data_IF_562123400681
#
_entry.id   IF_562123400681
#
_cell.length_a   1.000
_cell.length_b   1.000
_cell.length_c   1.000
_cell.angle_alpha   90.00
_cell.angle_beta   90.00
_cell.angle_gamma   90.00
#
_symmetry.space_group_name_H-M   'P 1'
#
loop_
_entity.id
_entity.type
_entity.pdbx_description
1 polymer ?
#
# COMPACT_ATOMS: atom_id res chain seq x y z
N UNK A 1 -11.45 -10.51 -16.20
CA UNK A 1 -10.58 -10.77 -15.10
C UNK A 1 -11.14 -10.49 -14.22
N UNK A 2 -11.65 -11.10 -13.28
CA UNK A 2 -12.13 -10.89 -12.03
C UNK A 2 -11.28 -10.52 -10.83
N UNK A 3 -10.17 -9.32 -10.50
CA UNK A 3 -9.68 -8.87 -9.21
C UNK A 3 -8.29 -9.99 -9.30
N UNK A 4 -7.38 -10.37 -10.50
CA UNK A 4 -6.06 -10.71 -11.00
C UNK A 4 -5.35 -9.21 -12.15
N UNK A 5 -4.01 -8.98 -11.12
CA UNK A 5 -3.37 -8.16 -11.75
C UNK A 5 -2.64 -8.57 -12.97
N UNK A 6 -2.90 -7.27 -14.29
CA UNK A 6 -2.23 -7.29 -15.10
C UNK A 6 -0.71 -8.36 -15.12
N UNK A 7 0.12 -8.01 -14.55
CA UNK A 7 1.29 -8.78 -13.83
C UNK A 7 1.32 -9.91 -13.88
N UNK A 8 0.23 -10.38 -12.95
CA UNK A 8 0.05 -11.86 -12.29
C UNK A 8 -0.60 -12.42 -13.77
N UNK A 9 -2.06 -12.36 -14.34
CA UNK A 9 -2.29 -12.84 -15.86
C UNK A 9 -0.90 -13.19 -16.39
N UNK A 10 -0.35 -12.25 -17.07
CA UNK A 10 0.76 -12.29 -18.18
C UNK A 10 1.97 -13.26 -17.80
N UNK A 11 2.58 -13.69 -16.56
CA UNK A 11 3.33 -14.25 -15.76
C UNK A 11 2.65 -16.05 -15.87
N UNK A 12 1.31 -15.83 -15.33
CA UNK A 12 0.33 -17.39 -15.69
C UNK A 12 0.07 -17.87 -16.72
N UNK A 13 -0.09 -17.22 -17.69
CA UNK A 13 -0.16 -17.00 -19.34
C UNK A 13 1.17 -17.76 -20.05
N UNK A 14 2.86 -17.09 -19.42
CA UNK A 14 3.49 -16.81 -20.16
C UNK A 14 4.61 -18.64 -19.62
N UNK A 15 3.52 -19.22 -18.39
CA UNK A 15 4.03 -20.06 -18.15
C UNK A 15 3.43 -21.52 -18.12
N UNK A 16 1.99 -21.26 -18.36
CA UNK A 16 1.27 -22.16 -18.72
C UNK A 16 1.43 -22.56 -20.54
N UNK A 17 2.21 -21.61 -21.60
CA UNK A 17 2.47 -21.78 -22.86
C UNK A 17 4.34 -22.40 -22.22
N UNK A 18 4.34 -22.44 -21.21
CA UNK A 18 5.95 -23.06 -21.02
C UNK A 18 7.14 -22.20 -21.48
N UNK A 19 7.17 -20.51 -22.00
CA UNK A 19 7.81 -19.82 -21.49
C UNK A 19 7.91 -18.77 -20.62
N UNK A 20 9.17 -18.20 -20.70
CA UNK A 20 9.66 -17.01 -19.45
C UNK A 20 8.44 -15.93 -19.66
N UNK A 21 8.20 -14.72 -18.57
CA UNK A 21 7.32 -14.24 -18.93
C UNK A 21 7.78 -12.73 -20.02
N UNK A 22 9.16 -12.78 -19.70
CA UNK A 22 9.96 -11.92 -20.63
C UNK A 22 9.89 -12.33 -21.68
N UNK A 23 9.71 -12.93 -22.69
CA UNK A 23 9.83 -13.53 -24.03
C UNK A 23 7.98 -13.58 -24.36
N UNK A 24 6.69 -14.03 -23.49
CA UNK A 24 6.17 -13.59 -24.17
C UNK A 24 5.48 -11.93 -24.15
N UNK A 25 5.91 -10.99 -22.93
CA UNK A 25 6.32 -10.40 -23.21
C UNK A 25 6.23 -8.76 -24.55
N UNK A 26 7.57 -9.79 -24.66
CA UNK A 26 8.50 -9.31 -26.03
C UNK A 26 7.74 -9.58 -26.90
N UNK A 27 6.88 -10.61 -27.38
CA UNK A 27 5.89 -11.26 -28.43
C UNK A 27 4.91 -9.86 -28.30
N UNK A 28 4.18 -9.67 -27.15
CA UNK A 28 3.53 -8.53 -26.90
C UNK A 28 3.39 -7.09 -27.59
N UNK A 29 4.49 -6.69 -27.31
CA UNK A 29 5.54 -5.40 -27.14
C UNK A 29 7.03 -5.44 -27.86
N UNK A 30 6.91 -5.58 -28.87
CA UNK A 30 8.06 -5.67 -29.71
C UNK A 30 9.66 -4.17 -29.01
N UNK A 31 10.56 -4.65 -28.63
CA UNK A 31 11.35 -3.36 -28.26
C UNK A 31 10.85 -2.29 -26.95
N UNK A 32 9.49 -2.98 -26.06
CA UNK A 32 8.96 -2.39 -25.00
C UNK A 32 9.74 -3.43 -23.93
N UNK A 33 10.02 -2.91 -22.59
CA UNK A 33 10.71 -3.50 -21.69
C UNK A 33 9.28 -3.40 -20.52
N UNK A 34 8.50 -4.14 -20.87
CA UNK A 34 7.12 -4.35 -20.10
C UNK A 34 7.72 -4.49 -18.57
N UNK A 35 8.50 -5.74 -17.83
CA UNK A 35 8.44 -5.76 -17.00
C UNK A 35 9.32 -4.77 -16.26
N UNK A 36 10.13 -4.06 -16.78
CA UNK A 36 11.15 -2.87 -16.44
C UNK A 36 10.25 -2.07 -15.44
N UNK A 37 8.86 -1.83 -16.16
CA UNK A 37 8.20 -0.23 -15.75
C UNK A 37 6.93 -1.91 -14.40
N UNK A 38 6.03 -0.54 -13.92
CA UNK A 38 5.34 -1.08 -13.04
C UNK A 38 3.89 -0.91 -13.82
N UNK A 39 3.96 -2.48 -14.53
CA UNK A 39 2.63 -3.11 -15.68
C UNK A 39 1.24 -2.57 -14.74
N UNK A 40 1.05 -3.20 -13.59
CA UNK A 40 -0.37 -2.93 -12.64
C UNK A 40 -0.26 -1.33 -12.88
N UNK A 41 0.23 -0.13 -13.37
CA UNK A 41 0.27 0.95 -12.68
C UNK A 41 -0.98 1.43 -13.91
N UNK A 42 -1.39 0.14 -14.76
CA UNK A 42 -2.22 0.50 -16.31
C UNK A 42 -1.00 0.68 -17.20
N UNK A 43 -1.23 1.03 -18.69
CA UNK A 43 -0.77 1.30 -19.82
C UNK A 43 -1.48 2.23 -20.86
N UNK A 44 -0.60 2.34 -21.98
CA UNK A 44 -1.37 3.18 -23.43
C UNK A 44 -2.66 2.56 -23.69
N UNK A 45 -3.16 2.94 -24.24
CA UNK A 45 -4.23 2.05 -25.07
C UNK A 45 -4.10 1.47 -25.95
N UNK A 46 -3.01 1.99 -26.59
CA UNK A 46 -2.00 0.93 -28.09
C UNK A 46 -1.80 -0.27 -27.88
N UNK A 47 -1.43 0.26 -26.42
CA UNK A 47 -0.64 -1.16 -25.86
C UNK A 47 -1.50 -2.42 -25.18
N UNK A 48 -2.68 -1.69 -24.99
CA UNK A 48 -3.48 -2.34 -24.30
C UNK A 48 -4.56 -3.24 -25.31
N UNK A 49 -4.83 -2.33 -26.51
CA UNK A 49 -5.30 -2.85 -27.62
C UNK A 49 -4.49 -4.20 -28.40
N UNK A 50 -2.99 -4.00 -27.70
CA UNK A 50 -2.21 -4.89 -28.63
C UNK A 50 -2.50 -6.30 -27.93
N UNK A 51 -2.38 -5.94 -26.22
CA UNK A 51 -2.71 -7.22 -25.44
C UNK A 51 -3.31 -8.02 -26.37
N UNK A 52 -4.82 -6.77 -25.82
CA UNK A 52 -6.73 -7.63 -26.03
C UNK A 52 -6.51 -8.32 -27.79
N UNK A 53 -5.75 -8.00 -28.75
CA UNK A 53 -6.32 -8.48 -29.84
C UNK A 53 -5.42 -9.77 -30.14
N UNK A 54 -4.25 -10.55 -29.39
CA UNK A 54 -4.06 -11.56 -29.10
C UNK A 54 -4.62 -12.23 -27.53
N UNK A 55 -5.07 -11.53 -27.01
CA UNK A 55 -5.20 -12.05 -25.81
C UNK A 55 -7.04 -12.74 -26.16
N UNK A 56 -7.63 -12.70 -27.42
CA UNK A 56 -9.29 -12.22 -27.33
C UNK A 56 -10.25 -11.23 -26.06
N UNK A 57 -9.64 -10.01 -25.99
CA UNK A 57 -9.68 -9.50 -24.92
C UNK A 57 -10.24 -7.99 -25.05
N UNK A 58 -11.29 -7.26 -24.55
CA UNK A 58 -11.10 -5.86 -25.01
C UNK A 58 -10.10 -4.88 -24.16
N UNK A 59 -10.13 -4.08 -24.59
CA UNK A 59 -9.33 -3.05 -24.18
C UNK A 59 -9.58 -2.64 -22.25
N UNK A 60 -11.03 -2.70 -22.28
CA UNK A 60 -11.49 -2.12 -20.74
C UNK A 60 -11.19 -3.42 -19.67
N UNK A 61 -11.76 -4.31 -20.46
CA UNK A 61 -11.29 -5.57 -19.72
C UNK A 61 -9.71 -5.73 -19.14
N UNK A 62 -8.25 -4.97 -20.44
CA UNK A 62 -7.17 -5.10 -19.89
C UNK A 62 -7.25 -4.21 -18.37
N UNK A 63 -7.55 -2.88 -18.79
CA UNK A 63 -7.21 -1.67 -18.03
C UNK A 63 -8.17 -2.38 -16.65
N UNK A 64 -8.84 -2.59 -16.51
CA UNK A 64 -9.61 -3.50 -15.26
C UNK A 64 -8.69 -4.33 -14.59
N UNK A 65 -7.71 -4.45 -14.81
CA UNK A 65 -6.92 -5.37 -14.34
C UNK A 65 -5.31 -4.54 -13.92
N UNK A 66 -5.65 -3.05 -14.05
CA UNK A 66 -4.65 -1.91 -13.54
C UNK A 66 -5.16 -1.29 -12.47
N UNK A 67 -4.48 -0.97 -11.77
CA UNK A 67 -4.07 -0.22 -10.63
C UNK A 67 -5.03 1.60 -10.77
N UNK A 68 -4.90 2.00 -11.64
CA UNK A 68 -5.16 3.16 -12.53
C UNK A 68 -6.33 4.13 -11.88
N UNK A 69 -7.63 3.01 -12.27
CA UNK A 69 -8.63 3.64 -12.11
C UNK A 69 -8.99 3.85 -10.28
N UNK A 70 -8.83 2.52 -10.05
CA UNK A 70 -8.85 2.56 -8.27
C UNK A 70 -8.01 3.90 -7.41
N UNK A 71 -7.09 4.25 -8.49
CA UNK A 71 -5.98 5.29 -7.97
C UNK A 71 -6.96 6.66 -7.89
N UNK A 72 -7.54 6.53 -8.93
CA UNK A 72 -8.50 7.70 -8.98
C UNK A 72 -10.05 8.02 -8.41
N UNK A 73 -9.79 6.84 -7.51
CA UNK A 73 -10.97 7.20 -7.31
C UNK A 73 -10.67 7.37 -5.46
N UNK A 74 -9.35 6.78 -5.03
CA UNK A 74 -9.25 7.07 -3.60
C UNK A 74 -8.44 8.60 -3.35
N UNK A 75 -7.86 8.89 -4.87
CA UNK A 75 -7.19 10.48 -5.01
C UNK A 75 -8.13 11.43 -5.60
N UNK A 76 -8.58 12.64 -5.08
CA UNK A 76 -8.81 14.14 -5.86
C UNK A 76 -8.02 14.83 -7.09
N UNK A 77 -7.04 13.87 -6.72
CA UNK A 77 -5.91 14.59 -8.15
C UNK A 77 -5.38 13.58 -8.89
N UNK A 78 -4.66 13.77 -10.21
CA UNK A 78 -4.46 12.54 -11.05
C UNK A 78 -2.79 12.72 -10.44
N UNK A 79 -2.82 10.91 -10.36
CA UNK A 79 -1.05 10.69 -9.39
C UNK A 79 -0.40 10.80 -10.91
N UNK A 80 0.83 11.27 -10.22
CA UNK A 80 2.45 11.29 -10.80
C UNK A 80 2.24 10.45 -11.54
N UNK A 81 2.97 9.60 -13.06
CA UNK A 81 3.93 9.28 -13.55
C UNK A 81 4.86 8.17 -12.57
N UNK A 82 5.50 8.90 -11.98
CA UNK A 82 6.54 8.40 -11.19
C UNK A 82 6.62 8.98 -9.70
N UNK A 83 7.07 8.09 -8.64
CA UNK A 83 6.83 7.84 -7.26
C UNK A 83 5.84 7.35 -6.95
N UNK A 84 5.97 7.21 -5.69
CA UNK A 84 4.78 6.30 -4.86
C UNK A 84 3.43 6.95 -5.03
N UNK A 85 2.40 6.03 -5.35
CA UNK A 85 0.81 6.32 -5.34
C UNK A 85 0.07 6.24 -4.35
N UNK A 86 -0.41 7.11 -3.25
CA UNK A 86 -1.09 6.89 -2.35
C UNK A 86 -1.76 5.66 -1.91
N UNK A 87 -1.81 5.04 -1.18
CA UNK A 87 -1.86 3.43 -0.45
C UNK A 87 -2.12 2.68 -1.78
N UNK A 88 -0.91 2.52 -2.88
CA UNK A 88 -0.34 1.41 -3.43
C UNK A 88 1.23 1.03 -3.19
N UNK A 89 1.13 -0.12 -2.49
CA UNK A 89 2.46 -0.26 -2.68
C UNK A 89 3.86 -0.14 -3.00
N UNK A 90 5.09 0.41 -3.05
CA UNK A 90 6.28 1.05 -3.43
C UNK A 90 7.09 -0.28 -3.71
N UNK A 91 7.02 -0.85 -5.21
CA UNK A 91 7.72 -1.37 -5.80
C UNK A 91 9.80 -1.80 -5.72
N UNK A 92 10.01 -0.10 -5.48
CA UNK A 92 10.86 -0.47 -5.53
C UNK A 92 11.95 -0.72 -6.65
N UNK A 93 11.48 -0.79 -7.49
CA UNK A 93 11.95 -1.18 -8.85
C UNK A 93 13.04 -0.76 -9.65
N UNK A 94 14.40 -1.66 -10.09
CA UNK A 94 15.44 -1.13 -10.75
C UNK A 94 15.78 -2.19 -12.06
N UNK A 95 15.32 -1.58 -13.31
CA UNK A 95 15.18 -3.45 -14.87
C UNK A 95 14.52 -3.88 -13.76
N UNK A 96 14.71 -5.00 -14.17
CA UNK A 96 13.58 -6.00 -13.83
C UNK A 96 13.89 -6.49 -12.51
N UNK A 97 13.81 -6.04 -11.61
CA UNK A 97 14.39 -6.39 -10.08
C UNK A 97 13.46 -5.60 -9.44
N UNK A 98 12.68 -5.74 -8.56
CA UNK A 98 12.20 -5.07 -7.56
C UNK A 98 12.24 -5.67 -5.96
N UNK A 99 12.48 -4.51 -4.93
CA UNK A 99 12.70 -4.30 -3.86
C UNK A 99 11.82 -5.09 -2.63
N UNK A 100 10.10 -5.02 -2.92
CA UNK A 100 9.09 -5.62 -2.59
C UNK A 100 7.61 -4.73 -3.83
N UNK A 101 6.63 -4.55 -2.88
CA UNK A 101 5.12 -4.62 -3.43
C UNK A 101 4.44 -5.18 -4.48
N UNK A 102 4.30 -6.85 -3.62
CA UNK A 102 3.47 -7.99 -3.84
C UNK A 102 3.46 -8.20 -2.85
N UNK A 103 2.20 -8.71 -1.80
CA UNK A 103 2.26 -9.94 -1.14
C UNK A 103 0.99 -11.07 -1.60
N UNK A 104 0.82 -11.42 -0.51
CA UNK A 104 -0.18 -13.13 -0.83
C UNK A 104 -0.34 -13.81 0.60
N UNK A 105 -1.31 -14.47 0.54
CA UNK A 105 -1.80 -15.41 1.64
C UNK A 105 -1.50 -16.59 0.83
N UNK A 106 -0.36 -17.42 1.89
CA UNK A 106 -0.33 -18.82 1.67
C UNK A 106 -1.09 -19.49 1.25
N UNK A 107 -2.34 -19.49 2.10
CA UNK A 107 -3.51 -20.37 2.35
C UNK A 107 -4.02 -20.12 0.58
N UNK A 108 -4.26 -18.69 0.32
CA UNK A 108 -5.40 -18.70 -0.84
C UNK A 108 -4.38 -19.39 -1.92
N UNK A 109 -2.96 -19.45 -2.10
CA UNK A 109 -2.18 -20.15 -2.84
C UNK A 109 -2.21 -21.73 -3.13
N UNK A 110 -2.31 -22.29 -1.94
CA UNK A 110 -3.33 -23.85 -1.86
C UNK A 110 -3.66 -24.23 -2.16
N UNK A 111 -5.09 -23.34 -1.98
CA UNK A 111 -6.73 -23.45 -2.16
C UNK A 111 -6.96 -23.82 -3.42
N UNK A 112 -5.97 -22.67 -4.54
CA UNK A 112 -6.49 -22.52 -6.09
C UNK A 112 -5.46 -22.20 -6.72
N UNK A 113 -5.50 -22.01 -7.90
CA UNK A 113 -4.83 -21.57 -9.25
C UNK A 113 -3.84 -20.54 -8.68
N UNK A 114 -2.47 -20.33 -8.04
CA UNK A 114 -1.81 -19.33 -7.67
C UNK A 114 -1.66 -18.10 -8.75
N UNK A 115 -2.10 -16.86 -8.01
CA UNK A 115 -2.20 -15.27 -8.80
C UNK A 115 -2.26 -14.40 -7.57
N UNK A 116 -1.82 -13.47 -8.25
CA UNK A 116 -1.57 -12.10 -6.98
C UNK A 116 -2.62 -11.00 -7.27
N UNK A 117 -3.53 -10.61 -6.88
CA UNK A 117 -5.03 -9.92 -6.92
C UNK A 117 -4.53 -8.44 -6.75
N UNK A 118 -5.24 -7.77 -7.59
CA UNK A 118 -5.63 -6.22 -7.64
C UNK A 118 -5.37 -5.67 -5.84
N UNK A 119 -6.04 -6.60 -5.20
CA UNK A 119 -5.63 -6.25 -3.76
C UNK A 119 -4.56 -6.78 -3.18
N UNK A 120 -3.62 -7.55 -3.58
CA UNK A 120 -2.38 -8.04 -3.16
C UNK A 120 -1.64 -6.52 -3.75
N UNK A 121 -2.28 -5.05 -4.04
CA UNK A 121 -1.18 -3.88 -4.00
C UNK A 121 -1.53 -2.70 -3.40
N UNK A 122 -2.46 -3.19 -2.58
CA UNK A 122 -3.18 -1.95 -1.90
C UNK A 122 -3.07 -2.16 -0.43
N UNK A 123 -2.13 -1.14 -0.01
CA UNK A 123 -1.71 -0.85 1.58
C UNK A 123 -2.16 -0.86 2.83
N UNK A 124 -3.08 -1.16 2.39
CA UNK A 124 -4.16 -1.58 3.54
C UNK A 124 -4.48 -2.99 3.89
N UNK A 125 -4.13 -3.73 2.81
CA UNK A 125 -4.35 -4.99 2.75
C UNK A 125 -2.77 -5.74 3.79
N UNK A 126 -3.14 -5.85 4.77
CA UNK A 126 -2.60 -6.76 5.55
C UNK A 126 -2.87 -7.80 6.19
N UNK A 127 -3.98 -8.16 6.23
CA UNK A 127 -4.31 -9.71 6.42
C UNK A 127 -4.62 -10.07 5.35
N UNK A 128 -5.37 -11.31 5.27
CA UNK A 128 -6.27 -12.53 4.77
C UNK A 128 -7.53 -12.29 4.71
N UNK A 129 -8.54 -11.50 4.34
CA UNK A 129 -9.96 -11.26 4.60
C UNK A 129 -10.74 -12.97 4.39
N UNK A 130 -10.20 -13.39 3.46
CA UNK A 130 -10.66 -15.25 3.96
C UNK A 130 -10.29 -16.11 4.89
N UNK A 131 -8.95 -16.42 5.03
CA UNK A 131 -8.34 -16.86 5.93
C UNK A 131 -7.75 -15.87 7.13
N UNK A 132 -8.26 -15.15 7.43
CA UNK A 132 -7.77 -13.98 8.58
C UNK A 132 -6.31 -14.39 9.64
N UNK A 133 -5.27 -14.38 8.24
CA UNK A 133 -3.76 -15.03 8.57
C UNK A 133 -3.30 -13.67 7.75
N UNK A 134 -2.24 -13.62 8.68
CA UNK A 134 -1.31 -12.25 8.28
C UNK A 134 -0.91 -12.93 6.22
N UNK A 135 -0.81 -11.48 5.53
CA UNK A 135 0.07 -11.87 4.08
C UNK A 135 1.49 -11.76 4.37
N UNK A 136 1.88 -12.41 3.25
CA UNK A 136 3.61 -12.49 3.23
C UNK A 136 3.54 -11.29 2.03
N UNK A 137 5.12 -10.93 1.76
CA UNK A 137 5.82 -9.46 1.16
C UNK A 137 6.86 -10.44 0.61
N UNK A 138 7.59 -10.94 1.56
CA UNK A 138 8.81 -11.60 0.95
C UNK A 138 8.47 -13.12 0.92
N UNK A 139 9.79 -13.91 0.50
CA UNK A 139 9.75 -15.91 0.65
C UNK A 139 10.33 -15.66 1.90
N UNK A 140 9.98 -16.89 3.16
CA UNK A 140 9.95 -17.06 4.00
C UNK A 140 11.23 -17.67 4.18
N UNK A 141 11.51 -18.56 3.54
CA UNK A 141 13.00 -19.49 3.34
C UNK A 141 14.18 -18.37 2.93
N UNK A 142 14.39 -17.60 1.92
CA UNK A 142 15.67 -16.83 1.37
C UNK A 142 15.39 -15.73 1.08
N UNK A 143 14.03 -14.91 2.06
CA UNK A 143 14.07 -13.45 2.05
C UNK A 143 13.78 -12.43 0.76
N UNK A 144 13.91 -13.03 0.02
CA UNK A 144 13.64 -12.41 -1.61
C UNK A 144 12.71 -11.90 -1.77
N UNK A 145 12.08 -10.97 -2.32
CA UNK A 145 11.04 -9.83 -2.41
C UNK A 145 10.00 -11.00 -3.66
N UNK A 146 9.01 -11.24 -3.39
CA UNK A 146 8.00 -11.51 -4.37
C UNK A 146 8.13 -11.06 -5.58
N UNK A 147 8.79 -11.81 -6.76
CA UNK A 147 9.38 -11.54 -8.18
C UNK A 147 8.47 -12.86 -8.97
N UNK A 148 7.20 -13.27 -9.25
CA UNK A 148 6.63 -14.14 -10.47
C UNK A 148 7.25 -13.90 -11.48
N UNK A 149 7.42 -12.20 -12.02
CA UNK A 149 8.05 -12.20 -13.51
C UNK A 149 9.18 -13.01 -13.21
N UNK A 150 10.21 -13.03 -12.52
CA UNK A 150 11.70 -14.06 -12.62
C UNK A 150 11.55 -15.37 -12.77
N UNK A 151 10.56 -16.08 -12.59
CA UNK A 151 9.81 -17.27 -12.70
C UNK A 151 10.22 -17.97 -13.96
N UNK A 152 10.69 -19.08 -14.42
CA UNK A 152 11.22 -19.42 -16.04
C UNK A 152 10.28 -21.30 -15.63
N UNK A 153 9.74 -21.38 -17.20
CA UNK A 153 10.23 -22.85 -17.05
C UNK A 153 10.78 -23.76 -16.28
N UNK A 154 10.84 -24.87 -15.65
CA UNK A 154 10.00 -25.65 -15.70
C UNK A 154 8.68 -25.43 -14.90
N UNK A 155 8.58 -24.16 -14.02
CA UNK A 155 7.40 -23.51 -12.84
C UNK A 155 6.42 -23.16 -14.02
N UNK A 156 5.06 -24.04 -13.53
CA UNK A 156 4.08 -23.42 -14.13
C UNK A 156 2.77 -22.59 -13.94
N UNK A 157 3.18 -21.98 -12.50
CA UNK A 157 2.45 -21.00 -11.94
C UNK A 157 3.16 -20.01 -11.32
N UNK A 158 2.60 -19.43 -10.75
CA UNK A 158 3.25 -18.27 -9.50
C UNK A 158 3.47 -18.67 -8.18
N UNK A 159 3.63 -19.69 -7.93
CA UNK A 159 3.41 -20.36 -6.45
C UNK A 159 4.53 -20.63 -6.05
N UNK A 160 5.74 -20.80 -6.80
CA UNK A 160 7.71 -20.72 -6.37
C UNK A 160 7.99 -19.51 -6.19
N UNK A 161 9.10 -19.57 -5.00
CA UNK A 161 10.35 -18.45 -4.96
C UNK A 161 10.88 -18.65 -6.42
N UNK A 162 11.11 -17.22 -7.13
CA UNK A 162 12.10 -17.20 -7.76
C UNK A 162 13.17 -17.58 -8.05
N UNK A 163 13.57 -17.62 -6.77
CA UNK A 163 14.65 -17.36 -6.53
C UNK A 163 15.49 -19.12 -5.65
N UNK A 164 14.82 -19.51 -4.36
CA UNK A 164 15.30 -20.28 -3.84
C UNK A 164 14.55 -21.74 -4.03
N UNK A 165 13.73 -21.82 -5.25
CA UNK A 165 12.38 -22.58 -5.46
C UNK A 165 11.40 -22.92 -4.61
N UNK A 166 11.26 -22.25 -3.44
CA UNK A 166 10.35 -22.23 -1.91
C UNK A 166 9.02 -22.24 -2.38
N UNK A 167 8.07 -23.27 -2.45
CA UNK A 167 7.00 -23.16 -2.44
C UNK A 167 5.89 -22.32 -1.18
N UNK A 168 5.60 -20.89 -1.85
CA UNK A 168 4.59 -20.05 -1.23
C UNK A 168 3.26 -20.73 -0.68
N UNK A 169 2.70 -21.67 -0.78
CA UNK A 169 1.64 -22.20 -0.36
C UNK A 169 1.70 -22.64 0.89
N UNK A 170 3.45 -23.64 0.98
CA UNK A 170 3.50 -24.26 2.07
C UNK A 170 4.04 -23.23 3.42
N UNK A 171 4.03 -22.30 3.22
CA UNK A 171 4.13 -21.19 3.79
C UNK A 171 3.67 -21.63 5.07
N UNK A 172 4.04 -21.47 6.52
CA UNK A 172 3.40 -21.41 7.90
C UNK A 172 2.35 -20.15 8.15
N UNK A 173 1.54 -20.09 8.18
CA UNK A 173 0.54 -18.91 8.53
C UNK A 173 0.34 -18.79 9.93
N UNK A 174 0.51 -17.80 10.15
CA UNK A 174 -0.12 -17.09 11.42
C UNK A 174 -1.45 -16.17 11.45
N UNK A 175 -2.10 -16.67 12.28
CA UNK A 175 -3.38 -16.20 12.55
C UNK A 175 -3.46 -14.29 12.91
N UNK A 176 -4.10 -13.55 12.05
CA UNK A 176 -4.07 -12.03 12.64
C UNK A 176 -5.07 -12.17 13.61
N UNK A 177 -5.31 -11.11 14.69
CA UNK A 177 -6.07 -11.09 15.30
C UNK A 177 -7.10 -9.77 14.64
N UNK A 178 -8.84 -9.95 15.08
CA UNK A 178 -9.40 -9.52 14.07
C UNK A 178 -9.58 -7.86 14.41
N UNK A 179 -8.68 -7.25 15.34
CA UNK A 179 -8.55 -6.17 15.34
C UNK A 179 -7.60 -5.46 14.22
N UNK A 180 -7.04 -5.99 13.59
CA UNK A 180 -6.08 -5.67 12.39
C UNK A 180 -7.11 -5.49 10.90
N UNK A 181 -8.31 -6.50 10.92
CA UNK A 181 -8.73 -6.28 9.83
C UNK A 181 -10.03 -5.57 9.68
N UNK A 182 -10.15 -4.41 11.40
CA UNK A 182 -11.24 -3.31 10.88
C UNK A 182 -10.98 -2.36 10.40
N UNK A 183 -9.86 -1.64 10.12
CA UNK A 183 -9.22 -1.05 8.77
C UNK A 183 -9.21 -1.58 7.84
N UNK A 184 -9.02 -2.47 7.30
CA UNK A 184 -8.90 -3.62 6.14
C UNK A 184 -10.34 -3.29 5.59
N UNK A 185 -11.69 -3.64 6.45
CA UNK A 185 -12.84 -4.05 6.31
C UNK A 185 -13.46 -2.72 5.65
N UNK A 186 -13.46 -1.70 6.87
CA UNK A 186 -14.01 -0.01 6.48
C UNK A 186 -13.38 0.26 5.33
N UNK A 187 -12.11 0.36 5.03
CA UNK A 187 -11.49 1.04 3.95
C UNK A 187 -12.04 0.30 2.12
N UNK A 188 -12.36 -1.32 2.36
CA UNK A 188 -13.21 -2.04 0.92
C UNK A 188 -14.23 -1.26 1.08
N UNK A 189 -14.91 -1.35 2.05
CA UNK A 189 -16.53 -0.66 2.11
C UNK A 189 -16.79 0.75 1.76
N UNK A 190 -15.70 1.71 2.25
CA UNK A 190 -15.93 3.08 1.30
C UNK A 190 -15.48 2.34 -0.04
N UNK A 191 -14.42 2.35 -0.21
CA UNK A 191 -14.12 1.69 -2.04
C UNK A 191 -15.36 1.20 -2.58
N UNK A 192 -15.94 0.61 -2.11
CA UNK A 192 -16.88 -0.27 -2.85
C UNK A 192 -18.25 0.51 -2.60
N UNK A 193 -18.00 1.92 -2.05
CA UNK A 193 -19.04 3.00 -2.14
C UNK A 193 -20.48 2.87 -1.09
N UNK A 194 -19.98 1.65 -0.23
CA UNK A 194 -20.71 1.35 0.86
C UNK A 194 -20.58 2.45 2.06
N UNK A 195 -21.83 2.60 2.70
CA UNK A 195 -21.26 3.43 4.24
C UNK A 195 -20.66 2.68 4.94
N UNK A 196 -19.47 3.03 5.51
CA UNK A 196 -18.96 2.65 6.97
C UNK A 196 -19.49 2.95 7.61
N UNK A 197 -19.76 2.29 8.70
CA UNK A 197 -20.48 2.60 10.04
C UNK A 197 -19.64 3.00 10.68
N UNK A 198 -20.05 4.21 11.32
CA UNK A 198 -19.22 5.80 11.98
C UNK A 198 -18.63 6.49 11.59
N UNK A 199 -18.24 6.13 10.42
CA UNK A 199 -17.82 7.92 9.51
C UNK A 199 -19.30 8.60 8.71
N UNK A 200 -19.42 9.72 8.91
CA UNK A 200 -20.46 10.52 8.45
C UNK A 200 -19.91 10.36 7.12
N UNK A 201 -21.51 10.36 6.60
CA UNK A 201 -21.45 10.55 5.01
C UNK A 201 -20.15 10.76 4.00
N UNK A 202 -19.22 10.24 4.02
CA UNK A 202 -17.82 11.22 2.89
C UNK A 202 -17.82 10.47 1.81
N UNK A 203 -17.40 11.37 0.81
CA UNK A 203 -16.82 10.82 -0.42
C UNK A 203 -15.67 10.00 -0.13
N UNK A 204 -15.39 9.00 -1.02
CA UNK A 204 -14.46 7.84 -1.00
C UNK A 204 -13.10 8.35 -0.85
N UNK A 205 -13.00 9.62 -1.37
CA UNK A 205 -11.40 10.10 -1.90
C UNK A 205 -11.21 10.99 -0.23
N UNK A 206 -12.19 11.57 0.12
CA UNK A 206 -12.37 12.49 1.71
C UNK A 206 -12.14 11.62 2.77
N UNK A 207 -12.22 9.89 2.51
CA UNK A 207 -12.09 9.26 3.24
C UNK A 207 -11.13 8.60 3.60
N UNK A 208 -10.58 8.33 2.59
CA UNK A 208 -9.14 8.17 2.08
C UNK A 208 -7.85 8.92 2.35
N UNK A 209 -8.52 10.24 2.13
CA UNK A 209 -7.68 11.83 2.86
C UNK A 209 -7.73 11.78 4.72
N UNK A 210 -8.68 11.24 5.25
CA UNK A 210 -8.66 11.67 6.41
C UNK A 210 -8.04 10.23 7.46
N UNK A 211 -7.73 8.90 6.51
CA UNK A 211 -7.19 7.73 6.83
C UNK A 211 -5.62 8.50 6.71
N UNK A 212 -5.13 9.06 5.69
CA UNK A 212 -3.76 9.29 5.40
C UNK A 212 -3.48 9.81 6.30
N UNK A 213 -4.35 11.15 6.89
CA UNK A 213 -3.78 12.15 7.85
C UNK A 213 -4.00 11.56 9.37
N UNK A 214 -4.83 10.61 9.23
CA UNK A 214 -4.48 9.89 10.85
C UNK A 214 -3.26 9.00 10.75
N UNK A 215 -3.00 7.98 9.82
CA UNK A 215 -1.69 7.04 9.83
C UNK A 215 -0.30 8.01 10.10
N UNK A 216 -0.77 9.01 9.44
CA UNK A 216 0.66 9.97 9.35
C UNK A 216 1.06 10.85 10.83
N UNK A 217 -0.56 11.14 11.36
CA UNK A 217 -0.28 11.63 12.92
C UNK A 217 0.09 10.36 14.11
N UNK A 218 -0.80 9.40 13.70
CA UNK A 218 -0.18 8.40 14.79
C UNK A 218 1.46 7.54 14.82
N UNK A 219 1.75 8.03 13.07
CA UNK A 219 2.94 7.97 13.16
C UNK A 219 4.17 9.01 13.26
N UNK A 220 3.63 9.75 13.16
CA UNK A 220 4.76 11.40 13.81
C UNK A 220 4.75 11.49 15.18
N UNK A 221 3.42 11.16 15.87
CA UNK A 221 3.26 10.96 17.40
C UNK A 221 4.22 9.73 17.71
N UNK A 222 4.56 9.11 17.26
CA UNK A 222 5.99 7.79 17.60
C UNK A 222 6.75 8.47 17.57
N UNK A 223 7.42 8.64 16.57
CA UNK A 223 8.41 9.34 16.11
C UNK A 223 9.17 10.70 16.81
N UNK A 224 8.18 11.33 17.33
CA UNK A 224 8.37 12.86 17.77
C UNK A 224 7.35 13.07 18.85
N UNK A 225 7.73 12.08 20.28
CA UNK A 225 6.49 12.72 21.25
C UNK A 225 6.79 13.21 21.88
N UNK A 226 5.98 14.56 22.25
CA UNK A 226 5.85 15.57 22.97
C UNK A 226 4.85 15.62 23.97
N UNK A 227 4.52 16.20 24.82
CA UNK A 227 3.49 15.70 26.24
C UNK A 227 1.89 16.12 25.47
N UNK A 228 1.69 16.85 24.93
CA UNK A 228 0.12 17.37 23.69
C UNK A 228 -0.27 15.88 23.72
N UNK A 229 1.38 15.21 22.42
CA UNK A 229 0.71 14.17 21.56
C UNK A 229 0.48 12.74 22.33
N UNK A 230 1.40 12.50 23.26
CA UNK A 230 0.91 11.53 24.31
C UNK A 230 -0.08 11.55 24.87
N UNK A 231 -0.17 12.75 25.57
CA UNK A 231 -1.83 13.05 26.50
C UNK A 231 -2.72 12.61 25.25
N UNK A 232 -2.74 12.96 24.24
CA UNK A 232 -4.16 13.33 23.17
C UNK A 232 -3.98 11.17 23.10
N UNK A 233 -2.72 10.82 22.95
CA UNK A 233 -2.82 9.13 22.31
C UNK A 233 -3.16 8.65 23.46
N UNK A 234 -3.45 8.55 24.70
CA UNK A 234 -3.51 8.23 25.80
C UNK A 234 -4.74 8.49 26.19
N UNK A 235 -5.50 9.55 26.07
CA UNK A 235 -6.87 9.97 26.45
C UNK A 235 -7.64 8.83 25.59
N UNK A 236 -7.38 8.95 24.15
CA UNK A 236 -8.05 8.48 23.38
C UNK A 236 -7.75 6.59 23.08
N UNK A 237 -7.17 6.11 24.21
CA UNK A 237 -6.60 4.86 24.40
C UNK A 237 -5.87 3.97 23.59
N UNK A 238 -4.95 5.23 22.62
CA UNK A 238 -3.71 4.42 21.77
C UNK A 238 -3.03 4.04 22.45
N UNK A 239 -2.64 3.14 22.67
CA UNK A 239 -1.43 2.42 23.55
C UNK A 239 -0.05 2.59 22.70
N UNK A 240 1.03 2.10 23.15
CA UNK A 240 2.47 2.36 22.75
C UNK A 240 2.66 1.38 21.14
N UNK A 241 2.71 2.57 20.28
CA UNK A 241 3.07 2.50 18.88
C UNK A 241 4.38 1.51 18.84
N UNK A 242 4.30 0.61 19.01
CA UNK A 242 5.79 -0.44 19.04
C UNK A 242 5.82 -0.49 17.23
N UNK A 243 6.02 0.27 16.53
CA UNK A 243 6.46 0.22 14.77
C UNK A 243 7.56 0.69 14.28
N UNK A 244 8.75 0.10 13.66
CA UNK A 244 9.81 0.23 13.44
C UNK A 244 9.71 1.32 12.08
N UNK A 245 10.61 2.56 12.63
CA UNK A 245 10.04 3.92 12.42
C UNK A 245 11.36 3.90 11.65
N UNK A 246 11.18 3.31 10.08
CA UNK A 246 12.43 3.41 9.11
C UNK A 246 12.75 4.68 8.72
N UNK A 247 11.65 5.49 8.62
CA UNK A 247 11.35 6.91 7.98
C UNK A 247 10.89 6.73 6.21
N UNK A 248 10.91 5.18 6.30
CA UNK A 248 9.94 4.97 4.22
C UNK A 248 9.11 5.50 4.09
N UNK A 249 8.12 5.33 3.28
CA UNK A 249 6.80 5.69 2.97
C UNK A 249 6.20 4.62 3.45
N UNK A 250 4.91 5.03 4.12
CA UNK A 250 3.84 4.02 4.17
C UNK A 250 4.04 3.09 3.26
N UNK A 251 3.67 2.90 2.17
CA UNK A 251 3.60 1.97 0.88
C UNK A 251 4.90 1.56 0.59
N UNK A 252 6.03 1.41 1.17
CA UNK A 252 7.00 0.85 1.25
C UNK A 252 7.22 0.17 2.57
N UNK A 253 6.30 0.35 3.80
CA UNK A 253 6.50 -0.22 5.17
C UNK A 253 6.01 -1.83 5.38
N UNK A 254 7.22 -2.96 5.60
CA UNK A 254 6.20 -4.30 5.75
C UNK A 254 4.57 -4.26 6.21
N UNK A 255 4.71 -5.74 5.91
CA UNK A 255 3.27 -5.77 6.56
C UNK A 255 2.76 -5.75 7.63
N UNK A 256 3.78 -6.16 8.65
CA UNK A 256 3.09 -5.75 10.16
C UNK A 256 3.28 -4.27 10.62
N UNK A 257 4.00 -3.60 10.12
CA UNK A 257 4.62 -2.10 10.30
C UNK A 257 3.08 -1.54 9.80
N UNK A 258 2.81 -1.86 8.48
CA UNK A 258 1.02 -1.20 8.29
C UNK A 258 0.77 -1.52 9.02
N UNK A 259 0.54 -2.68 9.35
CA UNK A 259 -0.90 -3.38 10.36
C UNK A 259 -1.05 -2.43 11.30
N UNK A 260 -0.11 -2.23 11.97
CA UNK A 260 -0.07 -1.68 13.27
C UNK A 260 -0.19 -0.11 13.27
N UNK A 261 -0.21 0.31 12.28
CA UNK A 261 -0.25 1.72 11.67
C UNK A 261 -2.04 2.33 11.55
N UNK A 262 -2.24 1.09 11.12
CA UNK A 262 -3.83 1.35 10.47
C UNK A 262 -4.64 0.77 11.64
N UNK A 263 -4.38 -0.36 12.55
CA UNK A 263 -5.38 -0.48 13.86
C UNK A 263 -5.30 0.73 14.27
N UNK A 264 -4.08 1.41 15.14
CA UNK A 264 -4.10 2.18 15.99
C UNK A 264 -5.31 3.59 14.58
N UNK A 265 -4.70 3.86 13.57
CA UNK A 265 -5.87 4.49 12.56
C UNK A 265 -6.86 4.56 12.82
N UNK A 266 -7.74 3.19 12.85
CA UNK A 266 -8.71 2.84 12.80
C UNK A 266 -9.73 3.16 14.07
N UNK A 267 -9.05 2.49 15.41
CA UNK A 267 -9.47 3.27 16.82
C UNK A 267 -9.97 4.76 16.79
N UNK A 268 -8.83 5.57 16.16
CA UNK A 268 -9.27 7.29 16.22
C UNK A 268 -10.26 7.68 15.27
N UNK A 269 -10.48 7.21 13.66
CA UNK A 269 -11.39 7.53 12.80
C UNK A 269 -12.58 6.73 12.74
N UNK A 270 -12.63 6.00 13.98
CA UNK A 270 -14.21 4.90 14.13
C UNK A 270 -14.85 5.71 15.88
N UNK A 271 -14.24 7.02 16.30
CA UNK A 271 -14.54 8.17 17.41
C UNK A 271 -15.42 8.84 16.73
N UNK A 272 -16.54 9.39 17.66
CA UNK A 272 -17.28 10.41 17.32
C UNK A 272 -16.43 11.47 17.31
N UNK A 273 -16.62 12.15 15.73
CA UNK A 273 -15.81 13.30 15.58
C UNK A 273 -16.01 14.48 16.65
N UNK A 274 -16.90 14.43 18.13
CA UNK A 274 -17.41 15.44 18.91
C UNK A 274 -15.79 14.83 20.10
N UNK A 275 -15.74 13.86 20.05
CA UNK A 275 -14.61 13.23 20.97
C UNK A 275 -13.39 13.63 20.95
N UNK A 276 -12.62 13.64 19.66
CA UNK A 276 -11.89 13.91 18.76
C UNK A 276 -11.15 15.67 19.06
N UNK A 277 -13.00 16.57 18.50
CA UNK A 277 -12.48 17.75 18.83
C UNK A 277 -12.68 18.06 20.48
N UNK A 278 -13.12 17.37 21.40
CA UNK A 278 -13.17 17.79 22.98
C UNK A 278 -11.15 17.69 23.26
N UNK A 279 -10.87 16.52 23.13
CA UNK A 279 -9.39 15.67 23.30
C UNK A 279 -8.65 16.54 22.52
N UNK A 280 -8.51 17.11 21.45
CA UNK A 280 -7.45 18.10 20.13
C UNK A 280 -7.52 19.56 20.78
N UNK A 281 -8.94 19.72 21.46
CA UNK A 281 -8.34 20.80 22.21
C UNK A 281 -7.92 21.00 23.66
N UNK A 282 -8.66 19.79 24.64
CA UNK A 282 -7.92 19.68 26.23
C UNK A 282 -6.60 19.92 26.13
N UNK A 283 -5.71 19.22 24.82
CA UNK A 283 -4.29 18.77 24.64
C UNK A 283 -3.64 19.95 24.05
N UNK A 284 -4.41 20.85 23.38
CA UNK A 284 -3.85 21.83 22.67
C UNK A 284 -3.37 21.19 21.30
N UNK A 285 -3.68 20.02 20.44
CA UNK A 285 -2.62 19.59 19.72
C UNK A 285 -2.58 20.59 18.77
N UNK A 286 -0.89 20.70 18.45
CA UNK A 286 -0.99 21.40 16.77
C UNK A 286 -1.52 21.42 15.63
N UNK A 287 -1.64 22.43 14.72
CA UNK A 287 -2.28 21.50 13.87
C UNK A 287 -1.51 21.56 12.71
N UNK A 288 0.09 21.62 12.99
CA UNK A 288 1.07 20.67 12.25
C UNK A 288 1.01 19.16 12.74
N UNK A 289 0.33 18.88 13.48
CA UNK A 289 0.56 17.04 13.88
C UNK A 289 -0.71 16.42 13.04
N UNK A 290 -1.82 16.77 12.31
CA UNK A 290 -2.64 16.36 11.55
C UNK A 290 -2.02 17.01 9.96
N UNK A 291 -1.40 16.17 9.30
CA UNK A 291 -1.04 17.25 7.87
C UNK A 291 -2.06 16.37 7.06
N UNK A 292 -2.64 17.41 6.23
CA UNK A 292 -3.27 16.47 4.80
C UNK A 292 -2.04 16.37 3.81
N UNK A 293 -2.97 15.69 3.44
CA UNK A 293 -1.81 14.94 1.95
C UNK A 293 -1.73 16.48 1.42
N UNK A 294 -0.31 16.68 0.24
CA UNK A 294 -0.05 17.86 -0.56
C UNK A 294 -0.92 18.40 -1.51
N UNK A 295 -2.02 18.89 -1.29
CA UNK A 295 -2.66 19.88 -2.37
C UNK A 295 -4.13 19.24 -2.18
N UNK A 296 -4.00 18.60 -0.95
CA UNK A 296 -5.73 18.35 -0.62
C UNK A 296 -6.20 19.31 -0.01
N UNK A 297 -7.87 20.25 0.01
CA UNK A 297 -8.44 20.76 0.78
C UNK A 297 -8.78 19.89 1.89
N UNK A 298 -9.12 21.16 2.92
CA UNK A 298 -10.13 20.49 3.87
C UNK A 298 -11.05 19.70 3.47
N UNK A 299 -11.63 18.72 3.75
CA UNK A 299 -12.88 17.79 3.90
C UNK A 299 -13.75 18.64 4.19
N UNK A 300 -15.22 19.00 3.94
CA UNK A 300 -16.32 19.97 4.95
C UNK A 300 -16.64 18.94 6.16
N UNK A 301 -16.60 17.37 6.09
CA UNK A 301 -17.04 16.57 7.10
C UNK A 301 -15.79 17.15 8.14
N UNK A 302 -14.53 16.97 7.79
CA UNK A 302 -13.56 17.35 8.35
C UNK A 302 -13.01 18.66 8.92
N UNK A 303 -13.83 20.07 8.71
CA UNK A 303 -13.54 21.28 9.02
C UNK A 303 -13.64 21.44 10.35
N UNK A 304 -14.38 20.61 11.18
CA UNK A 304 -14.81 21.01 12.59
C UNK A 304 -13.74 20.48 13.71
N UNK A 305 -13.23 19.15 13.18
CA UNK A 305 -11.55 18.56 13.52
C UNK A 305 -11.32 19.50 13.56
N UNK A 306 -10.55 20.00 12.19
CA UNK A 306 -9.25 20.98 11.61
C UNK A 306 -9.49 21.96 12.44
N UNK A 307 -10.50 22.59 12.89
CA UNK A 307 -10.59 23.80 13.75
C UNK A 307 -10.45 23.63 15.20
N UNK A 308 -10.82 22.72 15.54
CA UNK A 308 -10.44 22.42 17.12
C UNK A 308 -9.19 22.09 17.31
N UNK A 309 -7.86 21.90 16.55
CA UNK A 309 -6.43 22.12 15.95
C UNK A 309 -6.22 23.55 16.74
N UNK A 310 -4.70 23.66 17.52
CA UNK A 310 -4.15 24.85 17.75
C UNK A 310 -3.49 25.27 16.98
N UNK A 311 -3.69 26.54 16.43
CA UNK A 311 -2.80 26.99 15.69
C UNK A 311 -1.66 27.66 16.16
N UNK A 312 -0.45 27.35 15.32
CA UNK A 312 0.96 27.41 15.79
C UNK A 312 1.18 29.03 15.20
N UNK A 313 2.62 29.21 15.93
CA UNK A 313 2.77 30.56 15.39
C UNK A 313 3.86 30.43 14.16
N UNK A 314 2.87 31.58 13.30
CA UNK A 314 3.39 31.75 11.95
C UNK A 314 5.05 31.68 11.66
N UNK A 315 5.38 30.52 11.59
CA UNK A 315 6.76 30.50 11.07
C UNK A 315 7.25 30.72 9.68
N UNK A 316 7.91 31.95 9.47
CA UNK A 316 8.43 32.42 8.28
C UNK A 316 9.32 31.43 7.68
N UNK A 317 9.09 30.95 6.83
CA UNK A 317 9.49 29.98 5.83
C UNK A 317 11.11 31.03 5.31
N UNK A 318 11.97 30.91 7.11
CA UNK A 318 13.54 31.05 6.52
C UNK A 318 13.89 29.49 5.29
N UNK A 319 13.78 30.15 4.13
CA UNK A 319 14.76 29.04 3.46
C UNK A 319 15.98 28.39 3.82
N UNK A 320 15.99 27.51 4.62
CA UNK A 320 16.73 26.46 4.81
C UNK A 320 17.20 26.33 3.92
N UNK A 321 18.58 26.32 3.45
CA UNK A 321 19.28 25.88 2.57
C UNK A 321 19.42 24.52 2.77
N UNK A 322 19.01 23.83 1.50
CA UNK A 322 19.05 22.24 1.99
C UNK A 322 20.56 21.22 1.90
N UNK A 323 21.17 21.76 2.92
CA UNK A 323 22.12 21.07 3.80
C UNK A 323 21.88 19.50 3.76
N UNK A 324 22.06 18.55 2.53
CA UNK A 324 21.36 17.27 3.05
C UNK A 324 21.43 16.90 3.83
N UNK A 325 20.04 16.72 4.28
CA UNK A 325 19.91 15.67 6.09
C UNK A 325 20.54 14.16 5.94
N UNK A 326 21.45 14.27 6.61
CA UNK A 326 21.77 12.32 6.25
C UNK A 326 20.75 11.24 6.80
N UNK A 327 20.51 10.56 6.22
CA UNK A 327 19.15 9.54 6.21
C UNK A 327 19.23 9.43 7.77
N UNK A 328 18.68 9.48 8.22
CA UNK A 328 18.15 8.66 9.92
C UNK A 328 19.00 7.23 9.62
N UNK A 329 20.08 6.55 10.62
CA UNK A 329 20.40 5.26 10.40
C UNK A 329 19.17 4.32 10.29
N UNK A 330 18.28 4.31 10.80
CA UNK A 330 16.86 3.19 10.52
C UNK A 330 16.62 3.56 9.26
N UNK A 331 16.62 4.89 8.55
CA UNK A 331 16.13 4.89 7.05
C UNK A 331 17.39 4.52 6.27
N UNK A 332 18.39 4.73 6.69
CA UNK A 332 19.35 4.12 5.32
C UNK A 332 19.64 2.58 5.68
N UNK A 333 19.62 1.92 6.58
CA UNK A 333 19.34 0.49 7.15
C UNK A 333 17.99 -0.21 6.20
N UNK A 334 16.94 0.57 6.46
CA UNK A 334 15.66 0.05 5.82
C UNK A 334 16.17 0.08 3.98
N UNK A 335 16.51 1.08 3.59
CA UNK A 335 17.18 1.35 2.14
C UNK A 335 17.95 0.36 2.05
N UNK A 336 18.99 -0.22 2.79
CA UNK A 336 20.09 -1.12 1.98
C UNK A 336 19.39 -2.48 2.45
N UNK A 337 18.29 -2.75 3.37
CA UNK A 337 17.85 -4.02 3.34
C UNK A 337 16.61 -3.96 1.68
N UNK A 338 16.28 -3.11 1.64
CA UNK A 338 15.39 -3.17 0.33
C UNK A 338 16.64 -3.16 -1.10
N UNK A 339 17.42 -3.15 -0.75
CA UNK A 339 18.83 -2.92 -2.06
C UNK A 339 19.16 -4.12 -1.83
N UNK A 340 19.39 -5.23 -0.83
CA UNK A 340 19.60 -6.68 -0.77
C UNK A 340 18.26 -7.28 -1.13
N UNK A 341 16.76 -7.34 -0.67
CA UNK A 341 15.56 -7.78 -1.68
C UNK A 341 15.78 -8.14 -2.90
N UNK A 342 16.21 -7.08 -3.40
CA UNK A 342 15.96 -6.20 -5.11
C UNK A 342 17.16 -7.33 -5.54
N UNK A 343 18.12 -7.20 -5.19
CA UNK A 343 19.75 -7.22 -5.92
C UNK A 343 20.36 -8.51 -5.63
N UNK A 344 20.45 -9.34 -4.53
CA UNK A 344 21.08 -10.25 -4.34
C UNK A 344 19.51 -11.00 -4.08
#
# INVERSE_FOLDING_TARGET
MEDELLSSWLVRTALAHGCAPLALSGIVWPKWRAFGNDLDRGMRTERAASLGRLAGCTVAQVESCSLHSLVETLTDKPTAPVGTWPWILARGSRNLRCAAGLQLCPSCFAEAVPYYSIRSRLAWHTVCARHQTWLIDHCPNCWAALQPHCLLPPHQDCCACHRCGYLLSTTLVEKAPDSFLAFQQAADECLAGRQVTQCQSMATHDWFCWARSIVSFVRFASLHPSRSLIAVLDELGIGTIGVNCSGLAFEALPVRDRAVLLRQAWKIMSLDPMILVKVFRAHELPRSAIQLPRGSSVPSSLSIIVQALRDGPKKHRSRRVSGGARPNAAKAWARLLRKFSRDG
#
